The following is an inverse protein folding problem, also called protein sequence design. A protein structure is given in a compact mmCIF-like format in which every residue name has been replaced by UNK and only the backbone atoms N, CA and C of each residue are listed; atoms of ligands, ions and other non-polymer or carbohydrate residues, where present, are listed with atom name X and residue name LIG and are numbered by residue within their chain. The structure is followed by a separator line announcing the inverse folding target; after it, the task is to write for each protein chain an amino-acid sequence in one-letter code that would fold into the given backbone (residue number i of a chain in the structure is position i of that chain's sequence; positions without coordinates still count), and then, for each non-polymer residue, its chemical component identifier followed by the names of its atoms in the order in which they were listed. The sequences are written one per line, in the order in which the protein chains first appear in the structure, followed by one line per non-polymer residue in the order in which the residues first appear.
data_IF_491421386847
#
_entry.id   IF_491421386847
#
_cell.length_a   1.000
_cell.length_b   1.000
_cell.length_c   1.000
_cell.angle_alpha   90.00
_cell.angle_beta   90.00
_cell.angle_gamma   90.00
#
_symmetry.space_group_name_H-M   'P 1'
#
loop_
_entity.id
_entity.type
_entity.pdbx_description
1 polymer ?
#
# COMPACT_ATOMS: atom_id res chain seq x y z
N UNK A 1 -12.79 10.61 -2.22
CA UNK A 1 -11.48 10.27 -2.34
C UNK A 1 -10.54 9.83 -3.13
N UNK A 2 -9.35 10.33 -3.68
CA UNK A 2 -8.47 9.70 -4.81
C UNK A 2 -7.58 8.78 -4.31
N UNK A 3 -6.89 7.86 -4.94
CA UNK A 3 -5.80 7.08 -4.61
C UNK A 3 -4.81 7.78 -6.05
N UNK A 4 -3.14 7.62 -5.43
CA UNK A 4 -2.31 7.95 -6.37
C UNK A 4 -0.99 7.15 -6.50
N UNK A 5 -0.62 6.52 -7.26
CA UNK A 5 0.39 5.97 -6.91
C UNK A 5 1.95 6.48 -7.23
N UNK A 6 2.84 7.09 -6.67
CA UNK A 6 3.85 8.12 -6.80
C UNK A 6 5.32 7.29 -7.28
N UNK A 7 5.99 7.91 -8.34
CA UNK A 7 7.10 7.46 -8.85
C UNK A 7 7.76 6.28 -7.85
N UNK A 8 8.21 6.57 -6.68
CA UNK A 8 8.61 6.19 -5.70
C UNK A 8 8.05 4.47 -5.14
N UNK A 9 6.62 4.45 -5.49
CA UNK A 9 6.16 3.27 -4.98
C UNK A 9 6.21 2.07 -6.35
N UNK A 10 6.39 2.88 -7.77
CA UNK A 10 6.72 1.52 -8.75
C UNK A 10 7.71 1.68 -8.85
N UNK A 11 9.07 2.20 -7.98
CA UNK A 11 10.50 1.48 -8.32
C UNK A 11 10.54 0.23 -7.60
N UNK A 12 9.47 0.51 -6.48
CA UNK A 12 9.34 -1.17 -4.84
C UNK A 12 8.97 -1.82 -5.55
N UNK A 13 7.78 -1.40 -6.76
CA UNK A 13 7.01 -2.55 -6.80
C UNK A 13 7.29 -2.73 -8.12
N UNK A 14 8.36 -2.85 -9.00
CA UNK A 14 8.97 -3.40 -10.18
C UNK A 14 9.62 -4.74 -9.53
N UNK A 15 10.21 -4.37 -7.83
CA UNK A 15 11.17 -5.52 -7.77
C UNK A 15 10.48 -7.05 -7.05
N UNK A 16 8.63 -6.92 -6.83
CA UNK A 16 8.34 -7.62 -6.34
C UNK A 16 8.00 -8.74 -7.17
N UNK A 17 7.84 -10.06 -7.18
CA UNK A 17 7.50 -11.01 -7.58
C UNK A 17 6.08 -10.77 -8.59
N UNK A 18 5.64 -11.73 -9.44
CA UNK A 18 4.72 -10.95 -10.04
C UNK A 18 3.32 -11.56 -9.64
N UNK A 19 3.39 -12.94 -9.07
CA UNK A 19 2.32 -13.09 -8.66
C UNK A 19 1.86 -11.33 -7.69
N UNK A 20 2.66 -11.52 -6.78
CA UNK A 20 2.51 -10.11 -5.64
C UNK A 20 2.38 -9.01 -6.69
N UNK A 21 2.67 -8.34 -7.45
CA UNK A 21 2.02 -7.33 -8.28
C UNK A 21 1.01 -7.92 -8.55
N UNK A 22 0.41 -8.79 -8.97
CA UNK A 22 -0.74 -9.20 -9.13
C UNK A 22 -2.13 -9.06 -8.37
N UNK A 23 -1.44 -9.30 -6.94
CA UNK A 23 -2.11 -9.37 -5.98
C UNK A 23 -2.55 -7.59 -5.36
N UNK A 24 -1.21 -7.01 -5.44
CA UNK A 24 -1.03 -5.65 -5.13
C UNK A 24 -2.25 -4.46 -6.22
N UNK A 25 -2.34 -4.95 -7.80
CA UNK A 25 -3.18 -4.51 -8.38
C UNK A 25 -4.83 -4.69 -8.15
N UNK A 26 -4.68 -6.23 -7.71
CA UNK A 26 -6.00 -6.54 -7.12
C UNK A 26 -6.51 -5.22 -6.02
N UNK A 27 -5.59 -5.60 -4.96
CA UNK A 27 -6.19 -4.46 -3.73
C UNK A 27 -6.21 -3.06 -4.15
N UNK A 28 -5.36 -2.86 -5.13
CA UNK A 28 -5.42 -1.35 -5.33
C UNK A 28 -7.07 -1.17 -6.02
N UNK A 29 -7.38 -2.18 -6.89
CA UNK A 29 -8.47 -1.71 -7.65
C UNK A 29 -9.87 -2.25 -6.47
N UNK A 30 -9.90 -3.14 -5.17
CA UNK A 30 -10.33 -2.98 -4.08
C UNK A 30 -10.69 -1.71 -3.29
N UNK A 31 -9.10 -1.02 -3.28
CA UNK A 31 -8.97 -0.20 -2.36
C UNK A 31 -10.30 1.29 -2.98
N UNK A 32 -10.15 1.28 -4.44
CA UNK A 32 -10.72 2.21 -5.04
C UNK A 32 -12.41 2.34 -4.97
N UNK A 33 -12.41 1.05 -4.50
CA UNK A 33 -14.18 0.47 -4.40
C UNK A 33 -14.32 0.75 -3.04
N UNK A 34 -13.76 0.09 -2.17
CA UNK A 34 -14.14 0.24 -1.00
C UNK A 34 -12.69 0.04 0.33
N UNK A 35 -12.48 1.40 0.32
CA UNK A 35 -10.81 1.06 1.29
C UNK A 35 -10.88 0.69 2.56
N UNK A 36 -12.58 0.31 2.95
CA UNK A 36 -12.83 -0.35 4.64
C UNK A 36 -12.65 -1.60 4.53
N UNK A 37 -12.86 -2.70 3.20
CA UNK A 37 -12.76 -3.63 3.19
C UNK A 37 -11.77 -4.60 4.02
N UNK A 38 -11.94 -5.28 4.90
CA UNK A 38 -11.39 -5.53 5.72
C UNK A 38 -9.99 -6.74 5.30
N UNK A 39 -10.13 -7.15 3.98
CA UNK A 39 -8.80 -7.78 3.60
C UNK A 39 -7.82 -6.68 3.09
N UNK A 40 -8.00 -5.54 3.50
CA UNK A 40 -7.09 -4.66 2.96
C UNK A 40 -6.16 -4.16 4.10
N UNK A 41 -6.89 -4.37 5.25
CA UNK A 41 -6.06 -3.63 6.48
C UNK A 41 -5.76 -2.35 6.51
N UNK A 42 -6.51 -2.00 6.06
CA UNK A 42 -6.28 -0.41 5.67
C UNK A 42 -5.95 0.44 6.85
N UNK A 43 -5.28 1.04 7.37
CA UNK A 43 -5.38 1.88 8.76
C UNK A 43 -4.33 2.94 9.17
N UNK A 44 -4.28 3.93 9.73
CA UNK A 44 -3.35 5.11 10.01
C UNK A 44 -2.42 4.69 10.78
N UNK A 45 -1.19 4.47 11.03
CA UNK A 45 0.05 4.15 11.86
C UNK A 45 0.92 5.50 11.94
N UNK A 46 0.92 6.41 12.46
CA UNK A 46 1.50 7.42 12.97
C UNK A 46 1.40 8.53 11.93
N UNK A 47 2.44 9.00 10.93
CA UNK A 47 2.11 9.76 10.12
C UNK A 47 1.65 9.12 8.77
N UNK A 48 1.51 8.05 8.38
CA UNK A 48 1.02 7.38 7.38
C UNK A 48 -0.06 6.10 7.24
N UNK A 49 -0.34 5.76 6.28
CA UNK A 49 -1.37 4.82 6.20
C UNK A 49 -0.87 3.55 5.62
N UNK A 50 -1.27 2.35 6.20
CA UNK A 50 -0.69 1.10 5.88
C UNK A 50 -1.77 0.43 5.00
N UNK A 51 -1.52 -0.19 4.28
CA UNK A 51 -2.90 -1.73 3.58
C UNK A 51 -1.65 -2.97 3.56
N UNK A 52 -2.47 -4.07 3.52
CA UNK A 52 -1.87 -5.41 3.51
C UNK A 52 -1.68 -6.47 2.11
N UNK A 53 -0.50 -6.27 1.64
CA UNK A 53 -0.74 -6.90 0.50
C UNK A 53 -0.38 -8.34 0.49
N UNK A 54 -1.81 -9.45 0.37
CA UNK A 54 -1.05 -10.48 0.85
C UNK A 54 -0.56 -10.88 1.98
N UNK A 55 -0.10 -11.69 2.50
CA UNK A 55 -0.01 -11.94 4.13
C UNK A 55 1.84 -11.49 4.34
N UNK A 56 2.15 -11.74 3.31
CA UNK A 56 3.84 -10.61 3.63
C UNK A 56 4.16 -9.39 3.01
N UNK A 57 3.42 -8.69 2.51
CA UNK A 57 3.88 -7.84 1.98
C UNK A 57 3.25 -6.65 2.61
N UNK A 58 3.78 -5.19 2.49
CA UNK A 58 2.64 -4.24 3.00
C UNK A 58 2.66 -2.80 1.95
N UNK A 59 2.20 -1.94 1.95
CA UNK A 59 2.45 -0.72 1.08
C UNK A 59 1.74 0.14 1.85
N UNK A 60 2.62 1.75 1.54
CA UNK A 60 2.56 2.91 2.87
C UNK A 60 2.20 4.16 2.05
N UNK A 61 1.17 5.08 2.32
CA UNK A 61 1.26 5.68 1.48
C UNK A 61 0.62 7.19 2.84
N UNK A 62 0.65 8.33 2.17
CA UNK A 62 0.60 9.52 3.29
C UNK A 62 -0.78 10.26 2.61
N UNK A 63 -1.76 11.15 3.20
CA UNK A 63 -2.66 11.36 3.17
C UNK A 63 -2.33 12.52 3.34
N UNK A 64 -3.09 13.60 1.75
CA UNK A 64 -3.26 14.69 1.78
C UNK A 64 -4.38 15.15 1.11
N UNK A 65 -5.04 15.74 2.06
CA UNK A 65 -6.21 16.78 1.70
C UNK A 65 -8.01 15.81 1.42
N UNK A 66 -8.14 14.91 1.64
CA UNK A 66 -8.69 13.23 1.23
C UNK A 66 -7.98 12.63 0.40
N UNK A 67 -6.85 12.61 -0.02
CA UNK A 67 -6.45 11.81 -1.45
C UNK A 67 -5.12 10.99 -0.42
N UNK A 68 -4.43 9.92 -1.11
CA UNK A 68 -3.87 9.16 -0.56
C UNK A 68 -2.78 9.05 -1.72
N UNK A 69 -1.70 9.03 -1.21
CA UNK A 69 -0.39 8.93 -2.19
C UNK A 69 0.39 7.70 -1.71
N UNK A 70 0.55 6.43 -2.56
CA UNK A 70 0.92 5.38 -1.91
C UNK A 70 2.73 6.19 -2.77
N UNK A 71 3.62 5.70 -1.74
CA UNK A 71 5.17 5.89 -1.52
C UNK A 71 6.12 4.94 -1.56
N UNK A 72 5.45 3.67 -1.06
CA UNK A 72 5.90 2.16 -0.85
C UNK A 72 5.50 0.82 -0.89
N UNK A 73 6.09 -0.02 -1.42
CA UNK A 73 5.54 -1.47 -1.11
C UNK A 73 6.87 -1.76 -1.25
N UNK A 74 6.41 -3.37 -0.55
CA UNK A 74 7.49 -4.60 0.12
C UNK A 74 7.09 -5.26 0.75
N UNK A 75 7.97 -5.84 1.75
CA UNK A 75 7.87 -7.43 2.33
C UNK A 75 7.45 -6.57 3.22
N UNK A 76 6.68 -7.40 4.78
CA UNK A 76 6.54 -6.95 6.03
C UNK A 76 7.71 -6.97 7.12
N UNK A 77 8.72 -7.64 6.30
CA UNK A 77 10.02 -7.49 7.15
C UNK A 77 10.54 -6.18 6.63
N UNK A 78 11.16 -5.30 5.79
CA UNK A 78 11.03 -4.41 5.36
C UNK A 78 10.08 -3.36 5.78
N UNK A 79 8.88 -3.43 6.17
CA UNK A 79 8.05 -2.08 6.48
C UNK A 79 8.15 -2.25 8.38
N UNK A 80 9.12 -3.24 9.05
CA UNK A 80 9.34 -3.38 10.00
C UNK A 80 10.54 -2.59 10.68
N UNK A 81 11.12 -2.08 9.34
CA UNK A 81 12.56 -1.37 9.48
C UNK A 81 11.57 0.16 9.91
N UNK A 82 10.67 0.32 9.31
CA UNK A 82 9.84 1.77 9.08
C UNK A 82 9.87 2.06 10.47
N UNK A 83 10.14 3.97 10.74
CA UNK A 83 10.30 3.97 12.61
C UNK A 83 8.29 4.82 12.42
N UNK A 84 7.28 4.03 12.06
CA UNK A 84 6.22 4.75 12.17
C UNK A 84 6.06 5.48 13.53
#
# INVERSE_FOLDING_TARGET
MSSHALPSFWKHYKRLPKHIQQVAGKNFALFQKNPQHPSLGFRKKGSVYTAEIGRSYRALARERKGHYYWFWIGTHEDYNKFRL
#
